data_IF_463596415259
#
_entry.id   IF_463596415259
#
_cell.length_a   1.000
_cell.length_b   1.000
_cell.length_c   1.000
_cell.angle_alpha   90.00
_cell.angle_beta   90.00
_cell.angle_gamma   90.00
#
_symmetry.space_group_name_H-M   'P 1'
#
loop_
_entity.id
_entity.type
_entity.pdbx_description
1 polymer ?
#
# COMPACT_ATOMS: atom_id res chain seq x y z
N UNK A 1 4.50 -29.31 8.22
CA UNK A 1 4.57 -28.73 6.87
C UNK A 1 4.35 -30.05 5.78
N UNK A 2 3.50 -29.58 4.77
CA UNK A 2 3.21 -30.34 3.91
C UNK A 2 4.83 -30.05 2.69
N UNK A 3 5.14 -31.35 2.23
CA UNK A 3 6.47 -31.92 1.32
C UNK A 3 6.38 -30.50 0.35
N UNK A 4 5.28 -30.24 -0.49
CA UNK A 4 5.17 -29.15 -1.38
C UNK A 4 5.47 -27.74 -0.65
N UNK A 5 5.05 -27.31 0.57
CA UNK A 5 5.05 -26.21 1.43
C UNK A 5 6.59 -25.82 1.82
N UNK A 6 7.58 -26.68 2.11
CA UNK A 6 8.77 -27.05 2.27
C UNK A 6 9.61 -26.30 1.19
N UNK A 7 9.07 -26.97 0.13
CA UNK A 7 9.66 -26.78 -1.38
C UNK A 7 9.42 -24.95 -1.81
N UNK A 8 8.31 -24.64 -1.37
CA UNK A 8 8.42 -23.26 -1.61
C UNK A 8 9.29 -22.42 -0.52
N UNK A 9 8.91 -22.92 1.08
CA UNK A 9 9.61 -22.05 2.28
C UNK A 9 11.00 -22.09 1.45
N UNK A 10 11.86 -23.23 1.54
CA UNK A 10 13.02 -23.20 1.12
C UNK A 10 13.68 -22.64 -0.01
N UNK A 11 12.75 -22.17 -1.31
CA UNK A 11 12.61 -21.44 -2.27
C UNK A 11 12.51 -19.50 -1.81
N UNK A 12 11.45 -19.32 -1.12
CA UNK A 12 11.56 -17.70 -0.83
C UNK A 12 12.32 -17.47 0.30
N UNK A 13 12.56 -18.46 1.48
CA UNK A 13 13.46 -17.87 1.97
C UNK A 13 15.14 -17.65 1.65
N UNK A 14 15.60 -18.08 0.27
CA UNK A 14 16.47 -17.70 -0.52
C UNK A 14 16.64 -16.59 -1.04
N UNK A 15 17.39 -14.98 -0.99
CA UNK A 15 17.19 -13.74 -1.21
C UNK A 15 17.46 -13.58 -2.82
N UNK A 16 18.67 -14.62 -3.00
CA UNK A 16 19.16 -14.41 -4.66
C UNK A 16 17.43 -14.81 -5.40
N UNK A 17 17.00 -15.80 -4.88
CA UNK A 17 15.97 -16.30 -5.83
C UNK A 17 14.55 -15.35 -6.05
N UNK A 18 14.62 -14.33 -4.45
CA UNK A 18 13.61 -13.26 -4.44
C UNK A 18 14.23 -12.60 -5.48
N UNK A 19 15.22 -12.13 -5.24
CA UNK A 19 15.63 -10.68 -6.09
C UNK A 19 15.42 -11.00 -7.60
N UNK A 20 15.93 -12.68 -7.90
CA UNK A 20 15.63 -12.67 -9.24
C UNK A 20 14.14 -12.46 -10.17
N UNK A 21 13.38 -13.35 -8.94
CA UNK A 21 12.25 -13.16 -9.14
C UNK A 21 11.37 -11.54 -9.33
N UNK A 22 11.98 -10.54 -8.39
CA UNK A 22 11.28 -9.18 -8.71
C UNK A 22 11.98 -9.03 -9.36
N UNK A 23 13.42 -9.23 -10.14
CA UNK A 23 13.82 -8.58 -11.38
C UNK A 23 13.07 -8.87 -12.47
N UNK A 24 12.69 -10.22 -12.33
CA UNK A 24 11.83 -10.69 -13.79
C UNK A 24 10.53 -9.79 -13.72
N UNK A 25 9.73 -9.65 -12.80
CA UNK A 25 8.31 -9.17 -12.66
C UNK A 25 8.50 -7.76 -12.97
N UNK A 26 10.01 -7.05 -13.13
CA UNK A 26 10.25 -5.21 -13.33
C UNK A 26 10.25 -5.33 -15.44
N UNK A 27 10.73 -6.22 -15.87
CA UNK A 27 11.13 -6.69 -16.95
C UNK A 27 10.14 -7.13 -18.38
N UNK A 28 8.90 -8.30 -17.27
CA UNK A 28 8.25 -8.48 -18.26
C UNK A 28 7.01 -7.61 -18.73
N UNK A 29 6.53 -6.45 -18.53
CA UNK A 29 6.08 -5.61 -18.75
C UNK A 29 6.14 -4.76 -19.94
N UNK A 30 6.74 -4.55 -21.07
CA UNK A 30 7.05 -3.22 -21.65
C UNK A 30 5.88 -3.25 -23.13
N UNK A 31 4.78 -3.82 -23.05
CA UNK A 31 3.74 -3.17 -24.50
C UNK A 31 2.71 -3.12 -23.24
N UNK A 32 2.33 -1.95 -23.59
CA UNK A 32 1.44 -0.76 -24.26
C UNK A 32 0.68 -0.15 -22.77
N UNK A 33 0.12 -0.79 -21.85
CA UNK A 33 -0.22 -0.52 -20.46
C UNK A 33 0.11 -1.34 -19.04
N UNK A 34 1.03 -0.65 -18.08
CA UNK A 34 1.34 -0.94 -17.34
C UNK A 34 0.60 -0.76 -15.84
N UNK A 35 0.25 -2.26 -15.66
CA UNK A 35 -0.90 -2.20 -14.76
C UNK A 35 -0.72 -2.82 -13.64
N UNK A 36 -1.45 -2.85 -12.33
CA UNK A 36 -1.55 -3.13 -11.19
C UNK A 36 -1.87 -4.94 -11.85
N UNK A 37 -0.69 -5.99 -11.23
CA UNK A 37 -0.99 -7.21 -11.71
C UNK A 37 -2.00 -7.75 -10.36
N UNK A 38 -2.69 -8.06 -10.24
CA UNK A 38 -3.75 -8.87 -9.91
C UNK A 38 -3.29 -10.66 -9.13
N UNK A 39 -3.08 -11.35 -10.00
CA UNK A 39 -2.13 -12.74 -9.54
C UNK A 39 -1.16 -12.12 -9.04
N UNK A 40 -0.21 -11.41 -9.43
CA UNK A 40 1.11 -11.35 -8.50
C UNK A 40 0.98 -11.01 -6.84
N UNK A 41 -0.70 -9.87 -6.82
CA UNK A 41 -0.82 -9.82 -5.81
C UNK A 41 -1.55 -10.96 -4.68
N UNK A 42 -2.20 -11.52 -5.70
CA UNK A 42 -2.71 -12.88 -5.04
C UNK A 42 -1.89 -14.11 -4.47
N UNK A 43 -0.70 -14.25 -5.50
CA UNK A 43 0.80 -14.94 -5.10
C UNK A 43 1.09 -14.40 -3.68
N UNK A 44 1.64 -13.07 -3.70
CA UNK A 44 2.41 -12.46 -2.37
C UNK A 44 1.16 -12.47 -1.00
N UNK A 45 0.28 -12.12 -1.29
CA UNK A 45 -1.26 -12.88 -0.37
C UNK A 45 -0.94 -14.08 0.31
N UNK A 46 -1.14 -15.19 -1.17
CA UNK A 46 -0.64 -16.45 -0.67
C UNK A 46 0.72 -16.98 0.43
N UNK A 47 1.33 -16.09 -0.28
CA UNK A 47 2.79 -16.47 0.39
C UNK A 47 2.87 -15.52 1.90
N UNK A 48 2.63 -14.69 2.49
CA UNK A 48 2.73 -13.98 3.24
C UNK A 48 1.55 -14.33 4.51
N UNK A 49 0.51 -15.43 4.23
CA UNK A 49 -0.21 -15.76 5.08
C UNK A 49 -0.42 -17.21 5.22
N UNK A 50 0.91 -18.04 4.69
CA UNK A 50 1.29 -19.18 4.83
C UNK A 50 3.01 -19.00 5.73
N UNK A 51 3.87 -18.35 5.16
CA UNK A 51 5.07 -18.49 5.79
C UNK A 51 5.19 -17.22 6.64
N UNK A 52 4.43 -16.22 7.22
CA UNK A 52 4.79 -15.25 8.52
C UNK A 52 5.70 -14.23 8.15
N UNK A 53 6.23 -13.72 9.46
CA UNK A 53 7.48 -13.03 9.13
C UNK A 53 8.59 -13.58 8.73
N UNK A 54 8.93 -14.88 8.29
CA UNK A 54 10.64 -15.13 8.49
C UNK A 54 10.40 -15.07 7.24
N UNK A 55 10.02 -14.32 5.99
CA UNK A 55 9.85 -13.60 5.00
C UNK A 55 10.03 -12.58 4.56
N UNK A 56 9.18 -12.21 5.53
CA UNK A 56 9.41 -10.32 5.68
C UNK A 56 10.78 -9.40 5.31
N UNK A 57 11.41 -9.92 6.41
CA UNK A 57 12.90 -9.04 6.39
C UNK A 57 13.52 -9.21 5.01
N UNK A 58 13.35 -10.17 4.35
CA UNK A 58 14.11 -10.45 2.91
C UNK A 58 13.06 -9.48 2.21
N UNK A 59 11.87 -9.53 1.78
CA UNK A 59 11.17 -9.02 1.31
C UNK A 59 11.17 -7.17 1.39
N UNK A 60 11.11 -6.85 3.17
CA UNK A 60 11.22 -5.21 3.54
C UNK A 60 12.86 -4.89 2.82
N UNK A 61 14.05 -5.60 2.77
CA UNK A 61 14.94 -5.72 2.34
C UNK A 61 15.36 -5.28 0.64
N UNK A 62 14.29 -5.69 -0.22
CA UNK A 62 13.87 -5.61 -1.90
C UNK A 62 13.19 -4.36 -2.11
N UNK A 63 12.16 -4.32 -0.89
CA UNK A 63 11.05 -2.99 -1.24
C UNK A 63 11.88 -1.63 -1.16
N UNK A 64 13.01 -1.73 -0.27
CA UNK A 64 13.82 -0.53 -0.03
C UNK A 64 14.40 -0.30 -0.91
N UNK A 65 15.02 -1.40 -1.94
CA UNK A 65 16.13 -1.24 -3.47
C UNK A 65 14.27 -0.92 -4.35
N UNK A 66 13.75 -1.36 -4.41
CA UNK A 66 12.14 -0.87 -5.88
C UNK A 66 12.22 0.83 -5.42
N UNK A 67 11.93 0.83 -4.40
CA UNK A 67 11.19 2.32 -3.85
C UNK A 67 11.99 3.41 -4.22
N UNK A 68 13.65 3.47 -3.94
CA UNK A 68 14.86 4.01 -4.07
C UNK A 68 15.29 4.07 -5.42
N UNK A 69 15.00 3.26 -6.70
CA UNK A 69 14.92 3.17 -8.32
C UNK A 69 14.87 4.40 -8.52
N UNK A 70 16.23 5.21 -8.94
CA UNK A 70 16.57 6.48 -9.64
C UNK A 70 15.94 6.86 -11.18
N UNK A 71 16.14 5.06 -11.53
CA UNK A 71 16.32 4.85 -13.02
C UNK A 71 14.31 5.17 -13.56
N UNK A 72 14.35 6.20 -13.73
CA UNK A 72 13.10 6.56 -14.80
C UNK A 72 12.44 5.47 -15.23
N UNK A 73 12.97 4.51 -16.23
CA UNK A 73 12.75 3.99 -16.98
C UNK A 73 11.95 2.43 -16.12
N UNK A 74 12.59 2.47 -15.13
CA UNK A 74 12.37 1.14 -14.23
C UNK A 74 11.43 1.64 -13.18
N UNK A 75 11.75 2.87 -12.93
CA UNK A 75 10.92 3.76 -11.14
C UNK A 75 9.11 3.42 -11.40
N UNK A 76 8.54 3.62 -12.48
CA UNK A 76 7.02 2.94 -12.55
C UNK A 76 6.88 1.07 -12.16
N UNK A 77 7.80 0.63 -12.70
CA UNK A 77 7.62 -0.72 -13.23
C UNK A 77 8.08 -0.84 -11.59
N UNK A 78 8.97 -0.63 -10.75
CA UNK A 78 9.62 -1.01 -9.49
C UNK A 78 8.39 -0.40 -8.48
N UNK A 79 8.02 0.44 -8.62
CA UNK A 79 6.76 1.07 -7.66
C UNK A 79 5.55 0.16 -7.92
N UNK A 80 5.03 -0.55 -8.77
CA UNK A 80 4.06 -0.91 -8.98
C UNK A 80 4.75 -2.44 -8.09
N UNK A 81 5.50 -3.02 -8.29
CA UNK A 81 6.31 -4.45 -8.07
C UNK A 81 6.26 -4.37 -6.28
N UNK A 82 6.22 -3.30 -6.15
CA UNK A 82 6.39 -3.03 -4.51
C UNK A 82 4.94 -2.33 -4.03
N UNK A 83 4.37 -2.02 -5.11
CA UNK A 83 2.71 -1.79 -4.82
C UNK A 83 1.82 -2.75 -4.93
N UNK A 84 2.38 -3.93 -5.24
CA UNK A 84 1.74 -5.43 -5.17
C UNK A 84 2.41 -6.64 -4.21
N UNK A 85 3.12 -6.52 -3.76
CA UNK A 85 4.01 -6.94 -2.45
C UNK A 85 3.42 -6.40 -1.11
N UNK A 86 3.27 -4.93 -1.30
CA UNK A 86 2.73 -4.30 -0.32
C UNK A 86 1.81 -4.55 -0.30
N UNK A 87 0.39 -4.85 -0.70
CA UNK A 87 -1.31 -4.69 -0.43
C UNK A 87 -1.12 -6.63 -0.25
N UNK A 88 -0.06 -7.31 -0.93
CA UNK A 88 0.32 -8.82 -0.67
C UNK A 88 0.10 -8.98 0.71
N UNK A 89 1.39 -8.35 1.65
CA UNK A 89 1.78 -8.18 2.95
C UNK A 89 0.41 -8.19 3.88
N UNK A 90 0.06 -6.60 3.55
CA UNK A 90 -1.27 -6.47 4.48
C UNK A 90 -2.23 -7.38 4.19
N UNK A 91 -2.92 -7.97 3.22
CA UNK A 91 -3.64 -8.71 2.93
C UNK A 91 -3.13 -10.71 3.40
N UNK A 92 -2.15 -10.66 3.65
CA UNK A 92 -1.37 -12.42 4.04
C UNK A 92 -1.51 -11.94 5.40
N UNK A 93 -1.24 -11.02 6.02
CA UNK A 93 -0.76 -11.20 7.40
C UNK A 93 -2.36 -10.09 8.40
N UNK A 94 -3.40 -10.92 7.81
CA UNK A 94 -4.97 -10.88 8.12
C UNK A 94 -5.18 -11.99 9.61
N UNK A 95 -4.67 -12.90 9.73
CA UNK A 95 -4.33 -14.09 10.73
C UNK A 95 -3.22 -14.46 11.43
N UNK A 96 -2.03 -12.75 11.39
CA UNK A 96 -0.89 -13.14 12.05
C UNK A 96 -1.66 -12.66 13.92
N UNK A 97 -1.11 -13.33 14.72
CA UNK A 97 -0.91 -13.01 15.89
C UNK A 97 -0.03 -11.24 15.70
N UNK A 98 -0.83 -10.66 17.17
CA UNK A 98 -1.06 -8.97 18.01
C UNK A 98 0.61 -9.01 17.24
N UNK A 99 1.90 -9.48 18.07
CA UNK A 99 3.10 -9.41 18.65
C UNK A 99 3.41 -9.74 17.08
N UNK A 100 2.95 -9.80 15.90
CA UNK A 100 3.75 -10.61 14.92
C UNK A 100 3.15 -8.99 13.62
N UNK A 101 2.02 -8.69 14.15
CA UNK A 101 1.24 -7.68 13.27
C UNK A 101 1.97 -6.12 13.51
N UNK A 102 2.41 -5.78 14.97
CA UNK A 102 3.27 -4.80 15.68
C UNK A 102 4.52 -4.61 15.10
N UNK A 103 5.27 -5.92 14.78
CA UNK A 103 6.77 -5.83 14.04
C UNK A 103 6.39 -5.46 12.87
N UNK A 104 5.29 -6.31 12.13
CA UNK A 104 5.57 -5.90 10.79
C UNK A 104 5.10 -4.15 10.09
N UNK A 105 3.99 -3.32 11.33
CA UNK A 105 3.63 -2.36 10.68
C UNK A 105 4.52 -1.36 11.66
N UNK A 106 5.67 -1.65 11.99
CA UNK A 106 6.59 -0.87 12.78
C UNK A 106 7.50 -1.04 11.62
N UNK A 107 7.81 -1.72 10.61
CA UNK A 107 8.52 -1.85 9.61
C UNK A 107 7.95 -0.61 8.20
N UNK A 108 6.52 -1.33 7.84
CA UNK A 108 5.87 -0.82 7.06
C UNK A 108 5.16 0.37 7.02
N UNK A 109 5.16 0.71 8.49
CA UNK A 109 4.64 2.34 8.68
C UNK A 109 5.90 3.70 7.71
N UNK A 110 6.95 2.98 8.01
CA UNK A 110 8.18 4.18 7.87
C UNK A 110 8.57 4.28 5.99
N UNK A 111 8.15 3.08 5.68
CA UNK A 111 8.05 2.71 4.34
C UNK A 111 6.95 3.50 3.90
N UNK A 112 5.58 3.51 4.18
CA UNK A 112 4.05 4.09 3.23
C UNK A 112 4.37 5.49 3.69
N UNK A 113 4.90 6.22 4.66
CA UNK A 113 5.26 7.74 5.07
C UNK A 113 5.88 7.62 4.19
N UNK A 114 7.03 7.36 3.73
CA UNK A 114 8.24 7.83 3.00
C UNK A 114 7.80 7.93 1.34
N UNK A 115 6.97 6.42 0.75
CA UNK A 115 6.51 6.65 -0.68
C UNK A 115 5.29 7.80 -0.47
N UNK A 116 4.12 8.16 0.67
CA UNK A 116 3.14 8.88 0.15
C UNK A 116 3.87 10.28 0.52
N UNK A 117 5.36 10.98 0.78
CA UNK A 117 5.63 12.15 0.67
C UNK A 117 6.49 12.45 -0.84
N UNK A 118 6.75 11.13 -1.31
CA UNK A 118 7.60 10.93 -2.64
C UNK A 118 6.81 10.42 -3.76
N UNK A 119 5.03 10.77 -3.98
CA UNK A 119 3.96 10.05 -4.73
C UNK A 119 4.15 11.06 -5.76
N UNK A 120 4.18 10.28 -6.89
CA UNK A 120 4.37 11.09 -8.57
C UNK A 120 3.22 10.66 -9.14
N UNK A 121 2.50 11.41 -10.36
CA UNK A 121 1.51 10.94 -10.91
C UNK A 121 1.47 9.46 -11.44
N UNK A 122 2.07 9.05 -12.09
CA UNK A 122 2.38 7.92 -12.67
C UNK A 122 2.33 6.46 -11.98
N UNK A 123 2.73 6.99 -10.35
CA UNK A 123 2.98 6.12 -8.94
C UNK A 123 1.87 5.68 -8.34
N UNK A 124 0.96 6.91 -8.48
CA UNK A 124 -0.51 7.30 -7.39
C UNK A 124 -1.40 6.04 -7.57
N UNK A 125 -1.43 5.57 -9.01
CA UNK A 125 -2.83 4.65 -9.43
C UNK A 125 -2.16 3.19 -8.58
N UNK A 126 -0.94 3.01 -9.03
CA UNK A 126 -0.50 1.59 -8.06
C UNK A 126 -0.50 1.64 -6.77
N UNK A 127 -0.22 2.86 -5.60
CA UNK A 127 -0.54 2.87 -4.50
C UNK A 127 -2.20 2.89 -3.86
N UNK A 128 -2.86 3.79 -4.97
CA UNK A 128 -4.16 3.31 -4.48
C UNK A 128 -5.08 1.95 -4.79
N UNK A 129 -4.07 1.46 -5.74
CA UNK A 129 -4.58 -0.29 -6.01
C UNK A 129 -4.00 -0.77 -4.41
N UNK A 130 -3.15 -0.42 -4.03
CA UNK A 130 -2.33 -0.95 -3.16
C UNK A 130 -3.03 -1.20 -1.67
N UNK A 131 -3.90 0.33 -1.81
CA UNK A 131 -4.86 0.72 -0.55
C UNK A 131 -5.87 0.08 -0.64
N UNK A 132 -6.45 -0.25 -1.55
CA UNK A 132 -7.83 -0.77 -2.29
C UNK A 132 -7.89 -2.29 -2.02
N UNK A 133 -6.48 -2.57 -2.49
CA UNK A 133 -6.91 -4.41 -1.89
C UNK A 133 -6.46 -4.55 -0.84
N UNK A 134 -5.52 -3.94 -0.05
CA UNK A 134 -4.99 -4.50 1.12
C UNK A 134 -6.22 -4.31 2.17
N UNK A 135 -7.01 -3.25 1.87
CA UNK A 135 -8.05 -2.88 2.86
C UNK A 135 -9.50 -3.87 2.74
N UNK A 136 -9.89 -4.13 1.48
CA UNK A 136 -10.92 -4.95 0.71
C UNK A 136 -11.14 -6.34 1.68
N UNK A 137 -12.71 -6.39 2.28
CA UNK A 137 -13.00 -7.33 2.67
C UNK A 137 -12.29 -7.96 4.00
N UNK A 138 -11.95 -6.76 4.76
CA UNK A 138 -10.96 -6.99 6.23
C UNK A 138 -11.82 -6.23 7.09
N UNK A 139 -11.78 -6.99 8.36
CA UNK A 139 -12.35 -6.37 9.44
C UNK A 139 -11.54 -5.12 9.92
N UNK A 140 -12.40 -3.86 10.27
CA UNK A 140 -11.39 -2.38 10.10
C UNK A 140 -10.76 -2.48 11.50
N UNK A 141 -10.93 -3.13 12.38
CA UNK A 141 -10.64 -3.64 13.77
C UNK A 141 -9.27 -4.15 13.66
N UNK A 142 -8.84 -4.88 12.79
CA UNK A 142 -7.14 -5.29 12.17
C UNK A 142 -6.51 -4.92 11.63
N UNK A 143 -6.92 -3.86 11.13
CA UNK A 143 -6.39 -2.87 9.99
C UNK A 143 -6.44 -1.26 10.99
N UNK A 144 -6.65 -1.24 12.50
CA UNK A 144 -5.84 -0.43 13.11
C UNK A 144 -4.56 0.62 13.05
N UNK A 145 -3.41 0.14 12.66
CA UNK A 145 -2.42 0.39 12.31
C UNK A 145 -2.45 1.41 11.00
N UNK A 146 -3.37 0.80 9.98
CA UNK A 146 -3.17 1.49 8.32
C UNK A 146 -4.16 2.37 8.25
N UNK A 147 -5.39 2.54 9.28
CA UNK A 147 -6.60 3.21 9.52
C UNK A 147 -6.01 4.25 10.43
N UNK A 148 -5.01 4.13 11.40
CA UNK A 148 -4.54 5.57 12.24
C UNK A 148 -3.00 5.98 11.25
N UNK A 149 -2.95 5.49 10.76
CA UNK A 149 -1.78 5.72 9.40
C UNK A 149 -2.30 7.31 8.27
N UNK A 150 -3.73 6.56 7.74
CA UNK A 150 -4.18 7.57 6.78
C UNK A 150 -5.11 8.71 7.42
N UNK A 151 -5.13 8.22 9.05
CA UNK A 151 -5.46 9.57 10.24
C UNK A 151 -4.18 10.39 10.33
N UNK A 152 -3.15 9.88 10.37
CA UNK A 152 -1.87 10.71 10.48
C UNK A 152 -1.85 11.42 8.79
N UNK A 153 -1.82 11.18 8.25
CA UNK A 153 -2.14 11.23 6.86
C UNK A 153 -2.69 12.26 6.46
N UNK A 154 -3.87 12.50 7.22
CA UNK A 154 -5.48 13.88 6.69
C UNK A 154 -4.59 15.04 7.86
N UNK A 155 -4.06 14.76 9.17
CA UNK A 155 -4.39 15.52 9.66
C UNK A 155 -2.72 16.44 9.28
N UNK A 156 -1.64 16.19 8.55
CA UNK A 156 -0.30 16.42 7.96
C UNK A 156 -0.12 17.95 7.62
N UNK A 157 -0.39 18.99 8.15
CA UNK A 157 -0.10 19.94 8.16
C UNK A 157 0.98 20.70 6.96
N UNK A 158 2.11 19.49 6.99
CA UNK A 158 3.26 20.04 6.02
C UNK A 158 3.01 19.58 4.75
N UNK A 159 2.15 19.11 4.15
CA UNK A 159 1.89 18.70 2.91
C UNK A 159 1.86 20.33 2.13
N UNK A 160 2.70 20.86 1.96
CA UNK A 160 2.48 22.45 1.04
C UNK A 160 2.12 21.84 -0.53
N UNK A 161 2.58 20.63 -1.15
CA UNK A 161 2.31 20.78 -2.24
C UNK A 161 0.81 20.05 -2.80
N UNK A 162 0.17 20.63 -3.29
CA UNK A 162 -1.31 20.54 -3.88
C UNK A 162 -1.46 18.62 -4.85
N UNK A 163 -0.39 18.58 -5.18
CA UNK A 163 -0.44 17.29 -5.75
C UNK A 163 -0.85 15.97 -4.64
N UNK A 164 0.35 16.45 -3.55
CA UNK A 164 0.41 15.14 -2.86
C UNK A 164 -0.83 15.50 -1.63
N UNK A 165 -1.28 16.48 -1.35
CA UNK A 165 -2.63 16.88 -0.83
C UNK A 165 -3.74 15.99 -1.35
N UNK A 166 -3.72 16.19 -3.04
CA UNK A 166 -4.54 15.32 -3.70
C UNK A 166 -4.69 13.70 -3.82
N UNK A 167 -3.28 13.83 -3.72
CA UNK A 167 -3.20 12.13 -3.55
C UNK A 167 -3.44 11.87 -2.20
N UNK A 168 -3.30 12.42 -0.95
CA UNK A 168 -4.31 11.87 0.04
C UNK A 168 -5.49 11.91 -0.07
N UNK A 169 -5.43 12.57 -0.20
CA UNK A 169 -7.59 12.59 -0.37
C UNK A 169 -7.61 11.47 -1.02
N UNK A 170 -7.34 10.90 -2.28
CA UNK A 170 -6.90 10.12 -3.48
C UNK A 170 -7.39 8.98 -2.58
N UNK A 171 -6.14 8.45 -1.43
CA UNK A 171 -5.90 7.56 -0.70
C UNK A 171 -6.76 7.55 0.33
N UNK A 172 -7.17 8.66 0.91
CA UNK A 172 -8.36 8.33 2.31
C UNK A 172 -9.99 8.28 1.10
N UNK A 173 -10.33 7.98 0.36
CA UNK A 173 -11.33 7.92 -0.81
C UNK A 173 -11.13 5.75 -0.78
N UNK A 174 -10.21 5.45 -0.22
CA UNK A 174 -9.75 3.97 -0.59
C UNK A 174 -10.48 3.55 0.75
N UNK A 175 -10.32 4.16 1.62
CA UNK A 175 -11.38 3.60 3.05
C UNK A 175 -12.91 3.27 2.89
N UNK A 176 -13.70 3.83 1.65
CA UNK A 176 -14.59 3.32 1.13
C UNK A 176 -14.97 1.99 1.35
N UNK A 177 -13.78 0.61 0.87
CA UNK A 177 -14.03 -0.10 1.25
C UNK A 177 -14.33 -1.12 3.06
N UNK A 178 -14.12 -0.08 3.72
CA UNK A 178 -14.57 -0.53 4.85
C UNK A 178 -16.03 0.27 5.08
N UNK A 179 -16.60 0.76 4.10
CA UNK A 179 -17.79 1.22 4.30
C UNK A 179 -18.71 1.77 5.73
N UNK A 180 -19.61 1.54 6.06
CA UNK A 180 -20.18 1.82 7.49
C UNK A 180 -19.02 1.58 8.79
N UNK A 181 -18.54 0.53 8.44
CA UNK A 181 -17.68 -0.09 9.99
C UNK A 181 -16.92 0.92 10.24
N UNK A 182 -16.27 2.11 10.08
CA UNK A 182 -15.73 3.04 10.95
C UNK A 182 -15.66 4.62 10.82
N UNK A 183 -17.01 4.74 11.19
CA UNK A 183 -18.05 5.92 11.72
C UNK A 183 -16.91 6.87 12.52
N UNK A 184 -16.11 6.63 13.13
CA UNK A 184 -15.31 7.55 13.90
C UNK A 184 -14.08 8.23 13.24
N UNK A 185 -13.54 7.72 12.16
CA UNK A 185 -12.73 7.81 11.57
C UNK A 185 -13.59 9.13 10.09
N UNK A 186 -14.82 8.42 9.68
CA UNK A 186 -15.51 9.23 8.73
C UNK A 186 -15.90 10.77 9.27
N UNK A 187 -15.94 10.89 10.66
CA UNK A 187 -16.40 11.74 11.63
C UNK A 187 -15.78 12.86 11.12
N UNK A 188 -14.73 12.21 11.71
CA UNK A 188 -13.03 13.01 11.48
C UNK A 188 -12.54 13.99 10.53
N UNK A 189 -12.73 12.90 9.22
CA UNK A 189 -12.77 13.38 7.93
C UNK A 189 -13.18 14.09 7.51
N UNK A 190 -14.33 13.73 7.65
CA UNK A 190 -16.15 14.86 7.31
C UNK A 190 -15.28 16.71 7.87
N UNK A 191 -15.27 16.63 9.31
CA UNK A 191 -15.09 17.73 9.72
C UNK A 191 -13.63 18.72 9.42
N UNK A 192 -13.05 17.52 8.93
CA UNK A 192 -11.17 18.33 8.08
C UNK A 192 -11.85 18.72 6.73
N UNK A 193 -12.89 17.80 6.28
CA UNK A 193 -13.31 17.85 4.72
C UNK A 193 -13.95 19.37 4.42
N UNK A 194 -14.59 20.13 5.40
CA UNK A 194 -15.71 20.63 5.69
C UNK A 194 -14.83 22.15 5.59
N UNK A 195 -13.43 22.37 6.27
CA UNK A 195 -12.59 23.34 6.61
C UNK A 195 -11.83 23.96 5.42
N UNK A 196 -12.14 22.48 4.53
CA UNK A 196 -11.18 22.86 3.32
C UNK A 196 -12.10 23.08 1.82
N UNK A 197 -13.27 23.30 2.17
CA UNK A 197 -14.11 23.42 0.92
C UNK A 197 -14.13 24.49 0.05
N UNK A 198 -13.33 25.24 0.61
CA UNK A 198 -12.85 26.66 -0.17
C UNK A 198 -11.90 27.03 -0.67
N UNK A 199 -10.70 25.24 -0.63
CA UNK A 199 -9.50 25.49 -1.20
C UNK A 199 -9.09 25.86 -2.72
N UNK A 200 -8.23 26.65 -2.85
CA UNK A 200 -7.91 26.93 -3.95
C UNK A 200 -7.98 26.46 -5.35
N UNK A 201 -7.56 25.16 -4.85
CA UNK A 201 -7.05 24.12 -6.07
C UNK A 201 -8.31 23.22 -6.85
N UNK A 202 -8.99 23.75 -7.87
CA UNK A 202 -10.14 22.81 -8.50
C UNK A 202 -9.92 21.00 -8.18
N UNK A 203 -9.08 20.79 -8.16
CA UNK A 203 -8.69 19.04 -8.12
C UNK A 203 -8.82 18.74 -6.74
N UNK A 204 -8.31 19.38 -5.71
CA UNK A 204 -8.24 19.09 -4.52
C UNK A 204 -9.96 19.22 -3.79
N UNK A 205 -10.47 20.17 -4.74
CA UNK A 205 -12.20 20.08 -4.00
C UNK A 205 -12.98 19.36 -4.37
N UNK A 206 -12.94 18.29 -5.58
CA UNK A 206 -13.15 17.42 -6.83
C UNK A 206 -13.07 16.04 -6.10
N UNK A 207 -11.99 15.91 -5.31
CA UNK A 207 -11.57 14.89 -4.11
C UNK A 207 -12.24 14.61 -2.62
N UNK A 208 -12.37 16.21 -2.35
CA UNK A 208 -13.11 16.48 -1.48
C UNK A 208 -14.61 15.92 -1.14
N UNK A 209 -14.56 16.60 -2.59
CA UNK A 209 -16.58 16.27 -3.18
C UNK A 209 -16.77 14.64 -2.93
N UNK A 210 -15.89 13.90 -3.20
CA UNK A 210 -15.85 12.87 -4.23
C UNK A 210 -15.81 12.01 -2.27
N UNK A 211 -14.95 12.46 -1.52
CA UNK A 211 -14.86 12.13 0.55
C UNK A 211 -16.31 12.23 0.59
N UNK A 212 -16.96 13.55 0.52
CA UNK A 212 -18.07 13.88 0.64
C UNK A 212 -19.50 12.94 0.39
N UNK A 213 -19.24 12.56 -0.89
CA UNK A 213 -20.40 11.94 -0.99
C UNK A 213 -20.51 10.49 -0.72
N UNK A 214 -19.58 10.10 -0.25
CA UNK A 214 -19.83 8.48 0.59
C UNK A 214 -20.74 8.29 1.81
#
# INVERSE_FOLDING_TARGET
MPEHVVILYNRFINRNFISKLIQYMIIEEELDEITFNFNRFRMFKGLFRNFGLDLISNFMEQLDILIHEKTKEKQQNCHRVAAEIVAGIIRGSKYWTLEALEELWQKLIPLLNEICTNLNPETLSYWGLCFKFGMEDLDPRRMHHLIQFIRTLINDQTIVNTFLETSCWFLVLKLTNFEWRVPSIWCAINEHAKEMLDHPYKLVREYIANVLSV
#
